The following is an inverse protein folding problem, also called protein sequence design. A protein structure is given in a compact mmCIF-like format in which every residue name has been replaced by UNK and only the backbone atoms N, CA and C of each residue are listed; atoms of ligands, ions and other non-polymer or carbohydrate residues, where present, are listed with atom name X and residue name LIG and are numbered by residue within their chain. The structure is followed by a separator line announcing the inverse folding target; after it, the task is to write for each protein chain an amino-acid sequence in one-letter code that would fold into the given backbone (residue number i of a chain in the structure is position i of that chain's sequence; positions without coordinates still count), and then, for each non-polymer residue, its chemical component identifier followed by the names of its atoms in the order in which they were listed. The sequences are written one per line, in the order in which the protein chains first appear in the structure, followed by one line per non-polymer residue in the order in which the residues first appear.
data_IF_013707956759
#
_entry.id   IF_013707956759
#
_cell.length_a   1.000
_cell.length_b   1.000
_cell.length_c   1.000
_cell.angle_alpha   90.00
_cell.angle_beta   90.00
_cell.angle_gamma   90.00
#
_symmetry.space_group_name_H-M   'P 1'
#
loop_
_entity.id
_entity.type
_entity.pdbx_description
1 polymer ?
#
# COMPACT_ATOMS: atom_id res chain seq x y z
N UNK A 1 -28.20 8.16 63.46
CA UNK A 1 -28.38 9.82 63.56
C UNK A 1 -27.10 9.94 63.26
N UNK A 2 -25.84 10.55 62.11
CA UNK A 2 -26.86 11.83 60.85
C UNK A 2 -25.12 11.37 60.40
N UNK A 3 -25.26 11.15 58.77
CA UNK A 3 -25.03 11.79 57.60
C UNK A 3 -23.72 12.64 57.63
N UNK A 4 -23.24 12.55 56.09
CA UNK A 4 -23.01 13.65 55.50
C UNK A 4 -21.34 13.96 55.63
N UNK A 5 -20.32 14.27 54.86
CA UNK A 5 -20.62 14.25 53.67
C UNK A 5 -18.84 14.57 52.80
N UNK A 6 -19.22 14.18 51.39
CA UNK A 6 -17.88 14.53 50.38
C UNK A 6 -16.67 14.98 50.16
N UNK A 7 -15.78 14.57 49.34
CA UNK A 7 -15.66 14.36 48.06
C UNK A 7 -14.11 14.69 47.40
N UNK A 8 -13.43 13.98 47.14
CA UNK A 8 -12.89 14.14 45.67
C UNK A 8 -12.20 15.51 45.82
N UNK A 9 -10.53 15.16 45.75
CA UNK A 9 -10.43 15.42 43.93
C UNK A 9 -8.70 15.64 44.22
N UNK A 10 -7.79 15.00 42.98
CA UNK A 10 -7.82 15.08 41.80
C UNK A 10 -6.64 14.55 41.09
N UNK A 11 -6.49 13.31 40.98
CA UNK A 11 -5.22 12.54 40.38
C UNK A 11 -5.38 12.79 38.90
N UNK A 12 -5.37 13.72 38.01
CA UNK A 12 -5.49 13.90 37.17
C UNK A 12 -4.44 13.41 36.15
N UNK A 13 -5.02 12.06 35.88
CA UNK A 13 -4.44 10.51 34.74
C UNK A 13 -4.93 11.68 33.35
N UNK A 14 -3.71 12.36 33.19
CA UNK A 14 -3.53 12.83 31.75
C UNK A 14 -3.25 12.07 31.28
N UNK A 15 -3.27 10.24 30.79
CA UNK A 15 -2.96 9.94 30.02
C UNK A 15 -3.92 9.83 29.02
N UNK A 16 -3.76 10.77 28.31
CA UNK A 16 -3.79 11.37 26.44
C UNK A 16 -3.20 10.42 26.43
N UNK A 17 -3.75 9.41 25.90
CA UNK A 17 -3.07 8.26 24.77
C UNK A 17 -3.67 8.74 23.43
N UNK A 18 -2.61 9.15 23.00
CA UNK A 18 -2.97 10.21 21.67
C UNK A 18 -3.36 9.04 20.31
N UNK A 19 -4.50 9.30 20.88
CA UNK A 19 -5.65 8.59 19.47
C UNK A 19 -4.67 9.37 18.22
N UNK A 20 -3.34 8.67 17.92
CA UNK A 20 -3.17 9.59 16.36
C UNK A 20 -4.30 8.18 15.59
N UNK A 21 -5.39 8.87 14.82
CA UNK A 21 -5.53 8.26 13.82
C UNK A 21 -4.66 7.84 12.68
N UNK A 22 -3.93 6.73 13.25
CA UNK A 22 -2.70 6.33 12.53
C UNK A 22 -3.04 5.36 11.05
N UNK A 23 -2.84 6.42 10.04
CA UNK A 23 -1.92 5.54 9.32
C UNK A 23 -1.20 4.32 9.06
N UNK A 24 -2.12 3.17 9.02
CA UNK A 24 -1.44 2.26 8.85
C UNK A 24 -0.45 1.70 7.62
N UNK A 25 1.26 2.13 7.51
CA UNK A 25 2.01 1.66 6.65
C UNK A 25 1.85 0.35 6.15
N UNK A 26 1.27 0.60 4.58
CA UNK A 26 1.15 -0.83 3.97
C UNK A 26 2.29 -1.63 4.06
N UNK A 27 2.55 -2.73 3.95
CA UNK A 27 3.61 -3.46 3.70
C UNK A 27 3.79 -3.72 2.52
N UNK A 28 5.73 -3.84 2.30
CA UNK A 28 6.49 -4.08 1.00
C UNK A 28 7.48 -5.25 1.12
N UNK A 29 6.75 -6.75 1.18
CA UNK A 29 8.06 -7.68 1.72
C UNK A 29 7.57 -9.12 -0.05
N UNK A 30 8.75 -9.84 0.29
CA UNK A 30 8.43 -10.68 -0.80
C UNK A 30 7.35 -11.47 -0.20
N UNK A 31 6.54 -11.93 -1.55
CA UNK A 31 5.38 -12.70 -1.47
C UNK A 31 5.97 -13.90 -1.26
N UNK A 32 5.02 -14.75 -0.71
CA UNK A 32 5.11 -16.14 -0.81
C UNK A 32 4.27 -17.12 -2.22
N UNK A 33 5.33 -17.47 -3.31
CA UNK A 33 4.82 -18.28 -3.87
C UNK A 33 3.96 -19.67 -3.88
N UNK A 34 2.70 -20.21 -4.45
CA UNK A 34 2.49 -21.26 -3.94
C UNK A 34 2.84 -22.85 -4.99
N UNK A 35 3.98 -22.72 -6.03
CA UNK A 35 4.54 -22.75 -6.83
C UNK A 35 6.19 -22.31 -7.00
N UNK A 36 7.17 -23.33 -7.60
CA UNK A 36 8.71 -22.68 -7.73
C UNK A 36 8.30 -22.07 -9.61
N UNK A 37 7.40 -22.42 -10.14
CA UNK A 37 7.22 -21.55 -11.44
C UNK A 37 7.32 -20.58 -10.97
N UNK A 38 6.54 -19.48 -10.39
CA UNK A 38 6.49 -18.01 -10.44
C UNK A 38 7.19 -17.39 -9.25
N UNK A 39 7.97 -18.37 -8.79
CA UNK A 39 9.20 -17.85 -7.85
C UNK A 39 10.19 -17.25 -8.84
N UNK A 40 10.38 -16.15 -9.08
CA UNK A 40 11.36 -15.38 -9.54
C UNK A 40 11.78 -13.99 -9.19
N UNK A 41 13.14 -14.49 -8.32
CA UNK A 41 13.35 -13.47 -7.33
C UNK A 41 13.54 -12.12 -7.90
N UNK A 42 13.74 -12.10 -8.66
CA UNK A 42 14.55 -10.80 -9.46
C UNK A 42 13.26 -9.83 -9.77
N UNK A 43 11.89 -10.45 -10.49
CA UNK A 43 11.01 -9.32 -10.11
C UNK A 43 10.13 -9.57 -8.90
N UNK A 44 10.23 -10.17 -8.38
CA UNK A 44 9.68 -10.41 -6.98
C UNK A 44 10.13 -9.00 -6.08
N UNK A 45 12.09 -8.80 -6.24
CA UNK A 45 12.38 -7.64 -5.83
C UNK A 45 12.62 -6.41 -6.49
N UNK A 46 12.16 -6.48 -7.61
CA UNK A 46 11.85 -5.25 -8.08
C UNK A 46 10.53 -4.89 -8.19
N UNK A 47 9.49 -5.41 -7.82
CA UNK A 47 7.92 -5.10 -7.39
C UNK A 47 8.26 -4.88 -6.05
N UNK A 48 9.06 -5.12 -4.99
CA UNK A 48 8.69 -4.97 -3.91
C UNK A 48 9.68 -3.40 -3.56
N UNK A 49 10.63 -3.21 -4.88
CA UNK A 49 11.58 -1.83 -4.27
C UNK A 49 10.56 -1.38 -4.90
N UNK A 50 10.00 -1.13 -6.23
CA UNK A 50 9.11 -0.46 -6.30
C UNK A 50 7.97 0.26 -5.60
N UNK A 51 7.02 -0.82 -4.88
CA UNK A 51 6.70 -0.94 -3.91
C UNK A 51 6.87 -0.36 -2.54
N UNK A 52 7.87 -0.25 -1.84
CA UNK A 52 8.38 0.21 -1.14
C UNK A 52 8.93 2.07 -1.41
N UNK A 53 9.24 2.59 -2.79
CA UNK A 53 9.12 3.78 -3.17
C UNK A 53 7.48 4.72 -3.47
N UNK A 54 6.87 4.10 -4.16
CA UNK A 54 5.60 4.07 -3.95
C UNK A 54 5.11 4.42 -2.73
N UNK A 55 5.11 3.90 -1.88
CA UNK A 55 4.61 3.99 0.04
C UNK A 55 5.31 5.08 0.31
N UNK A 56 6.22 5.28 0.40
CA UNK A 56 7.03 6.20 0.72
C UNK A 56 6.86 7.96 0.05
N UNK A 57 6.81 7.64 -1.50
CA UNK A 57 6.65 8.84 -1.88
C UNK A 57 5.33 9.08 -2.30
N UNK A 58 4.61 8.02 -2.30
CA UNK A 58 2.99 8.71 -2.93
C UNK A 58 1.67 8.18 -2.08
N UNK A 59 2.07 6.92 -1.81
CA UNK A 59 0.38 6.32 -0.75
C UNK A 59 0.40 6.71 0.76
N UNK A 60 1.68 7.23 1.74
CA UNK A 60 1.47 7.61 2.79
C UNK A 60 1.46 9.10 3.20
N UNK A 61 1.67 9.93 2.29
CA UNK A 61 1.47 11.22 2.16
C UNK A 61 -0.02 11.58 1.67
N UNK A 62 -0.39 10.91 0.78
CA UNK A 62 -2.18 11.01 0.21
C UNK A 62 -2.68 10.28 1.59
N UNK A 63 -2.48 8.75 2.04
CA UNK A 63 -3.26 8.64 2.99
C UNK A 63 -3.20 9.12 4.40
N UNK A 64 -2.05 10.30 4.28
CA UNK A 64 -2.28 11.61 6.00
C UNK A 64 -3.01 12.30 5.23
N UNK A 65 -3.62 12.40 3.92
CA UNK A 65 -4.12 13.77 3.76
C UNK A 65 -3.39 14.79 3.29
N UNK A 66 -1.59 15.18 3.34
CA UNK A 66 -1.12 16.18 3.11
C UNK A 66 -0.84 16.50 1.70
N UNK A 67 -1.67 17.61 1.57
CA UNK A 67 -1.20 18.78 0.11
C UNK A 67 -0.33 17.46 -1.10
N UNK A 68 -0.63 17.09 -2.25
CA UNK A 68 0.34 16.89 -2.80
C UNK A 68 1.54 17.76 -3.54
N UNK A 69 3.01 17.51 -3.52
CA UNK A 69 3.99 18.06 -3.99
C UNK A 69 5.01 17.13 -5.03
N UNK A 70 4.42 16.04 -5.85
CA UNK A 70 4.90 15.93 -6.91
C UNK A 70 3.60 14.77 -7.73
N UNK A 71 4.07 14.58 -8.81
CA UNK A 71 2.67 14.27 -9.70
C UNK A 71 2.18 12.69 -9.24
N UNK A 72 2.66 11.99 -8.88
CA UNK A 72 2.90 10.56 -7.83
C UNK A 72 1.75 10.95 -7.30
N UNK A 73 1.78 11.75 -6.06
CA UNK A 73 0.64 12.04 -5.20
C UNK A 73 -0.31 12.66 -5.89
N UNK A 74 -0.37 13.51 -6.93
CA UNK A 74 -1.48 14.09 -7.27
C UNK A 74 -2.10 13.49 -8.39
N UNK A 75 -1.84 12.28 -8.89
CA UNK A 75 -2.66 11.41 -9.69
C UNK A 75 -3.21 10.65 -8.39
N UNK A 76 -2.78 9.80 -7.31
CA UNK A 76 -3.48 9.53 -6.41
C UNK A 76 -4.49 9.69 -5.86
N UNK A 77 -4.03 10.91 -5.60
CA UNK A 77 -5.58 12.35 -4.69
C UNK A 77 -6.02 12.04 -5.82
N UNK A 78 -6.13 12.58 -6.64
CA UNK A 78 -7.06 13.18 -7.69
C UNK A 78 -8.11 11.96 -8.17
N UNK A 79 -7.34 11.20 -8.21
CA UNK A 79 -7.94 9.26 -8.16
C UNK A 79 -9.18 8.89 -7.40
N UNK A 80 -8.55 9.41 -5.75
CA UNK A 80 -9.38 9.46 -4.58
C UNK A 80 -10.49 10.10 -4.44
N UNK A 81 -10.01 11.64 -4.92
CA UNK A 81 -11.26 12.49 -4.51
C UNK A 81 -12.48 12.98 -5.61
N UNK A 82 -12.23 12.23 -6.74
CA UNK A 82 -13.04 12.02 -7.59
C UNK A 82 -13.86 11.01 -7.41
N UNK A 83 -13.77 9.76 -6.68
CA UNK A 83 -14.44 9.28 -5.94
C UNK A 83 -15.01 9.51 -4.79
N UNK A 84 -14.35 10.00 -4.01
CA UNK A 84 -14.83 9.64 -2.88
C UNK A 84 -14.85 11.05 -2.34
N UNK A 85 -14.53 12.05 -2.78
CA UNK A 85 -14.48 13.47 -2.83
C UNK A 85 -13.12 13.22 -1.70
N UNK A 86 -13.38 15.00 -0.78
CA UNK A 86 -12.78 14.73 0.09
C UNK A 86 -12.54 13.90 1.72
N UNK A 87 -14.14 12.69 1.47
CA UNK A 87 -13.86 11.62 2.62
C UNK A 87 -13.10 10.19 2.84
N UNK A 88 -12.40 10.37 1.26
CA UNK A 88 -11.43 8.96 1.69
C UNK A 88 -10.87 8.71 2.72
N UNK A 89 -10.68 7.30 2.75
CA UNK A 89 -9.83 7.06 4.08
C UNK A 89 -9.08 6.12 3.53
N UNK A 90 -7.97 5.15 3.99
CA UNK A 90 -7.00 4.88 3.77
C UNK A 90 -7.33 3.51 2.86
N UNK A 91 -8.49 2.52 2.78
CA UNK A 91 -9.46 1.60 2.18
C UNK A 91 -8.88 1.95 0.18
N UNK A 92 -9.73 3.61 0.70
CA UNK A 92 -9.92 4.14 -0.72
C UNK A 92 -8.38 4.48 -1.53
N UNK A 93 -7.61 4.60 -1.12
CA UNK A 93 -6.41 5.19 -1.42
C UNK A 93 -5.72 3.60 -1.46
N UNK A 94 -5.76 2.89 -0.99
CA UNK A 94 -5.44 1.54 -1.07
C UNK A 94 -5.82 0.73 -2.19
N UNK A 95 -7.12 0.83 -2.47
CA UNK A 95 -7.88 0.37 -3.89
C UNK A 95 -7.48 1.25 -5.07
N UNK A 96 -7.51 2.65 -4.91
CA UNK A 96 -6.66 3.50 -6.08
C UNK A 96 -5.27 2.65 -6.10
N UNK A 97 -4.11 3.01 -5.54
CA UNK A 97 -2.88 2.51 -5.63
C UNK A 97 -2.92 1.16 -6.32
N UNK A 98 -3.28 0.14 -6.09
CA UNK A 98 -3.70 -1.35 -6.93
C UNK A 98 -4.03 -1.02 -8.10
N UNK A 99 -4.38 0.44 -8.82
CA UNK A 99 -4.59 0.54 -9.76
C UNK A 99 -3.43 1.31 -10.71
N UNK A 100 -2.95 2.10 -9.92
CA UNK A 100 -1.91 3.26 -10.30
C UNK A 100 -0.50 2.62 -10.26
N UNK A 101 0.03 2.13 -9.07
CA UNK A 101 1.01 1.34 -9.05
C UNK A 101 1.28 0.35 -10.17
N UNK A 102 0.30 -0.70 -9.90
CA UNK A 102 0.35 -1.58 -10.86
C UNK A 102 0.57 -1.13 -12.96
N UNK A 103 -0.11 -0.20 -13.05
CA UNK A 103 0.66 0.41 -14.69
C UNK A 103 1.73 0.78 -15.00
N UNK A 104 2.51 0.82 -13.75
CA UNK A 104 4.33 0.96 -14.20
C UNK A 104 5.02 -0.30 -13.92
N UNK A 105 4.64 -1.41 -13.12
CA UNK A 105 4.91 -2.40 -13.41
C UNK A 105 5.59 -3.13 -14.08
N UNK A 106 4.20 -3.75 -15.14
CA UNK A 106 4.49 -3.90 -16.49
C UNK A 106 5.58 -3.49 -17.28
N UNK A 107 5.16 -2.04 -17.49
CA UNK A 107 6.88 -1.48 -18.08
C UNK A 107 8.19 -1.91 -17.47
N UNK A 108 8.49 -1.32 -16.41
CA UNK A 108 9.08 -1.76 -15.62
C UNK A 108 9.71 -3.29 -15.34
N UNK A 109 9.17 -4.32 -15.23
CA UNK A 109 9.50 -5.82 -15.46
C UNK A 109 10.08 -5.56 -17.30
N UNK A 110 9.50 -4.90 -18.31
CA UNK A 110 9.49 -5.32 -19.62
C UNK A 110 11.17 -4.72 -19.72
N UNK A 111 11.59 -3.48 -18.93
CA UNK A 111 12.37 -2.93 -18.81
C UNK A 111 13.82 -3.64 -18.43
N UNK A 112 13.48 -4.73 -17.20
CA UNK A 112 14.49 -4.97 -16.40
C UNK A 112 14.44 -6.43 -17.46
N UNK A 113 13.82 -6.84 -18.16
CA UNK A 113 13.83 -8.28 -19.57
C UNK A 113 15.04 -8.04 -20.47
N UNK A 114 14.49 -7.04 -20.62
CA UNK A 114 15.51 -6.08 -21.79
C UNK A 114 17.07 -5.34 -21.43
N UNK A 115 17.71 -5.60 -20.30
CA UNK A 115 18.61 -5.47 -19.68
C UNK A 115 19.08 -6.87 -18.96
N UNK A 116 18.24 -7.47 -18.88
CA UNK A 116 18.27 -9.25 -18.13
C UNK A 116 17.90 -10.43 -19.31
N UNK A 117 18.02 -10.46 -20.28
CA UNK A 117 17.86 -11.59 -21.29
C UNK A 117 17.59 -12.89 -20.47
N UNK A 118 18.41 -13.25 -19.32
CA UNK A 118 18.23 -14.88 -18.64
C UNK A 118 16.66 -14.61 -17.80
N UNK A 119 16.07 -13.43 -17.96
CA UNK A 119 14.63 -13.33 -17.28
C UNK A 119 13.56 -14.13 -18.38
N UNK A 120 14.01 -13.86 -19.53
CA UNK A 120 12.91 -14.29 -20.37
C UNK A 120 12.51 -15.63 -20.33
N UNK A 121 13.10 -16.48 -20.21
CA UNK A 121 12.46 -17.99 -20.06
C UNK A 121 12.00 -18.28 -18.41
N UNK A 122 12.40 -18.00 -17.57
CA UNK A 122 11.95 -18.13 -16.39
C UNK A 122 10.20 -17.44 -16.61
N UNK A 123 10.27 -16.29 -17.09
CA UNK A 123 8.65 -15.68 -17.25
C UNK A 123 7.62 -16.22 -18.16
N UNK A 124 8.22 -16.57 -19.18
CA UNK A 124 7.63 -17.76 -20.21
C UNK A 124 7.12 -18.62 -19.75
N UNK A 125 7.61 -19.09 -18.90
CA UNK A 125 7.15 -20.88 -18.05
C UNK A 125 6.05 -20.23 -17.16
N UNK A 126 6.50 -19.07 -16.80
CA UNK A 126 5.43 -18.63 -15.77
C UNK A 126 4.05 -18.21 -16.33
N UNK A 127 4.09 -17.31 -17.28
CA UNK A 127 3.02 -16.84 -18.05
C UNK A 127 2.86 -16.90 -19.47
N UNK A 128 1.56 -16.76 -19.64
CA UNK A 128 1.14 -16.90 -21.07
C UNK A 128 0.86 -15.62 -21.92
N UNK A 129 1.08 -14.70 -21.06
CA UNK A 129 0.86 -13.56 -21.41
C UNK A 129 0.81 -12.45 -20.62
N UNK A 130 1.45 -10.95 -20.43
CA UNK A 130 1.25 -9.76 -19.99
C UNK A 130 0.33 -9.68 -18.65
N UNK A 131 -0.90 -10.12 -19.49
CA UNK A 131 -1.77 -9.90 -18.61
C UNK A 131 -2.49 -10.68 -17.31
N UNK A 132 -1.98 -11.87 -18.10
CA UNK A 132 -2.05 -13.19 -16.45
C UNK A 132 -0.65 -12.67 -15.44
N UNK A 133 0.63 -12.38 -15.72
CA UNK A 133 1.81 -11.71 -15.38
C UNK A 133 0.71 -11.18 -14.62
N UNK A 134 0.63 -9.50 -14.80
CA UNK A 134 0.18 -8.56 -13.72
C UNK A 134 -1.34 -9.03 -12.99
N UNK A 135 -2.15 -9.67 -13.26
CA UNK A 135 -2.89 -10.16 -12.18
C UNK A 135 -2.58 -11.18 -11.25
N UNK A 136 -1.62 -11.83 -11.44
CA UNK A 136 -0.67 -12.91 -10.67
C UNK A 136 0.20 -11.66 -9.86
N UNK A 137 0.35 -10.97 -10.11
CA UNK A 137 1.43 -9.86 -9.33
C UNK A 137 0.49 -9.03 -8.71
N UNK A 138 -0.66 -8.73 -9.29
CA UNK A 138 -1.36 -7.65 -8.48
C UNK A 138 -2.29 -8.13 -7.22
N UNK A 139 -2.48 -9.67 -7.48
CA UNK A 139 -3.02 -10.01 -6.01
C UNK A 139 -2.07 -10.78 -5.36
N UNK A 140 -0.14 -10.78 -5.25
CA UNK A 140 0.48 -11.26 -4.68
C UNK A 140 1.01 -10.07 -3.76
N UNK A 141 0.85 -8.60 -4.46
CA UNK A 141 1.59 -7.42 -4.21
C UNK A 141 0.63 -6.69 -3.80
N UNK A 142 -0.78 -6.84 -3.82
CA UNK A 142 -1.81 -5.63 -3.45
C UNK A 142 -1.30 -5.05 -1.89
N UNK A 143 -1.71 -3.48 -2.37
CA UNK A 143 -2.11 -3.04 -0.89
C UNK A 143 -3.19 -3.20 -0.58
N UNK A 144 -2.66 -3.84 0.76
CA UNK A 144 -3.68 -4.16 2.01
C UNK A 144 -3.52 -3.05 3.14
N UNK A 145 -4.78 -2.59 4.12
CA UNK A 145 -4.91 -1.59 4.12
C UNK A 145 -6.14 -2.27 5.36
N UNK A 146 -6.21 -3.36 6.10
CA UNK A 146 -7.44 -3.86 6.94
C UNK A 146 -6.88 -2.40 8.05
N UNK A 147 -8.07 -2.05 7.82
CA UNK A 147 -7.95 -0.76 9.35
C UNK A 147 -9.18 -1.70 9.35
N UNK A 148 -9.23 -2.46 10.55
CA UNK A 148 -10.23 -3.35 11.35
C UNK A 148 -10.88 -2.51 12.29
N UNK A 149 -12.64 -2.19 11.72
CA UNK A 149 -13.41 -1.17 11.78
C UNK A 149 -13.69 -1.87 13.15
N UNK A 150 -12.54 -1.42 14.37
CA UNK A 150 -13.36 -1.99 15.41
C UNK A 150 -15.00 -0.65 15.75
#
# INVERSE_FOLDING_TARGET
MKHSIIWASLALAAALVSGCSGVVTPKAELATHNDAVHDIPAIDSLIVSMKQDYIKQCYMPVASHLPPENSCQSDLFQMVERRYHMEYNQNHVAAASNELFFKDVVPEINKKVKREPALRDPLRRAFSNSNEMLAYYKDKYKFNTQIEQF
#
